data_IF_804339802192
#
_entry.id   IF_804339802192
#
_cell.length_a   1.000
_cell.length_b   1.000
_cell.length_c   1.000
_cell.angle_alpha   90.00
_cell.angle_beta   90.00
_cell.angle_gamma   90.00
#
_symmetry.space_group_name_H-M   'P 1'
#
loop_
_entity.id
_entity.type
_entity.pdbx_description
1 polymer ?
#
# COMPACT_ATOMS: atom_id res chain seq x y z
N UNK A 1 11.99 -13.29 -9.08
CA UNK A 1 12.76 -12.73 -7.82
C UNK A 1 12.56 -11.02 -8.06
N UNK A 2 12.09 -10.40 -7.53
CA UNK A 2 12.04 -9.08 -7.85
C UNK A 2 13.07 -8.74 -6.12
N UNK A 3 14.19 -7.59 -6.99
CA UNK A 3 15.45 -7.02 -5.99
C UNK A 3 14.86 -5.90 -5.48
N UNK A 4 13.56 -5.03 -5.35
CA UNK A 4 13.49 -4.19 -5.72
C UNK A 4 13.37 -3.30 -3.89
N UNK A 5 14.36 -2.85 -3.59
CA UNK A 5 14.00 -2.63 -2.18
C UNK A 5 12.93 -1.19 -1.27
N UNK A 6 12.44 -0.34 -2.69
CA UNK A 6 12.49 0.65 -2.40
C UNK A 6 11.58 1.48 -3.46
N UNK A 7 10.42 2.06 -3.70
CA UNK A 7 9.49 2.26 -4.52
C UNK A 7 9.50 3.62 -3.94
N UNK A 8 10.00 4.68 -5.30
CA UNK A 8 9.08 6.10 -5.37
C UNK A 8 7.87 5.87 -6.67
N UNK A 9 6.27 6.16 -5.95
CA UNK A 9 5.33 6.24 -6.98
C UNK A 9 5.28 7.90 -7.47
N UNK A 10 5.35 8.05 -8.60
CA UNK A 10 6.13 9.46 -9.24
C UNK A 10 4.29 10.00 -9.57
N UNK A 11 4.33 11.18 -9.56
CA UNK A 11 2.84 12.07 -9.79
C UNK A 11 2.12 12.05 -10.81
N UNK A 12 3.14 11.23 -11.78
CA UNK A 12 2.50 11.10 -13.10
C UNK A 12 2.09 9.98 -13.26
N UNK A 13 2.24 9.06 -12.26
CA UNK A 13 1.36 7.30 -12.43
C UNK A 13 0.34 7.36 -11.63
N UNK A 14 -1.20 7.34 -12.43
CA UNK A 14 -2.16 7.22 -12.09
C UNK A 14 -2.80 6.15 -10.96
N UNK A 15 -1.72 5.20 -11.43
CA UNK A 15 -2.79 3.62 -11.12
C UNK A 15 -1.67 2.65 -10.66
N UNK A 16 -1.52 1.66 -9.51
CA UNK A 16 -1.02 0.54 -9.76
C UNK A 16 -2.20 -0.27 -9.65
N UNK A 17 -1.37 -1.16 -11.00
CA UNK A 17 -2.40 -1.93 -11.54
C UNK A 17 -2.70 -3.13 -10.32
N UNK A 18 -3.52 -4.51 -10.79
CA UNK A 18 -3.61 -5.60 -10.05
C UNK A 18 -2.45 -6.53 -9.82
N UNK A 19 -1.85 -6.27 -8.83
CA UNK A 19 -0.73 -7.57 -8.39
C UNK A 19 0.99 -6.85 -9.16
N UNK A 20 0.77 -5.76 -8.93
CA UNK A 20 2.03 -4.79 -9.82
C UNK A 20 3.46 -5.29 -8.66
N UNK A 21 3.30 -5.06 -7.50
CA UNK A 21 4.39 -5.50 -6.97
C UNK A 21 3.81 -7.05 -5.87
N UNK A 22 2.75 -7.54 -6.23
CA UNK A 22 2.77 -8.68 -5.77
C UNK A 22 4.31 -9.57 -5.55
N UNK A 23 4.20 -9.99 -4.12
CA UNK A 23 5.73 -10.95 -3.79
C UNK A 23 6.91 -10.47 -4.49
N UNK A 24 6.81 -8.81 -3.82
CA UNK A 24 7.82 -8.19 -3.87
C UNK A 24 8.46 -8.16 -2.57
N UNK A 25 9.43 -9.29 -2.46
CA UNK A 25 9.70 -9.86 -0.65
C UNK A 25 11.12 -8.89 -0.10
N UNK A 26 11.73 -8.16 -1.37
CA UNK A 26 12.56 -7.81 -1.07
C UNK A 26 12.48 -6.41 -0.39
N UNK A 27 11.03 -5.55 -0.77
CA UNK A 27 10.44 -4.27 -0.52
C UNK A 27 10.05 -3.93 0.43
N UNK A 28 10.83 -2.84 1.30
CA UNK A 28 10.47 -2.41 2.56
C UNK A 28 9.85 -1.25 2.68
N UNK A 29 9.67 -0.27 1.43
CA UNK A 29 9.14 1.07 1.72
C UNK A 29 8.94 1.69 0.31
N UNK A 30 7.39 1.98 0.08
CA UNK A 30 6.68 2.29 -0.95
C UNK A 30 6.33 3.99 -0.86
N UNK A 31 6.74 4.87 -1.28
CA UNK A 31 6.65 6.09 -1.41
C UNK A 31 5.62 6.66 -1.83
N UNK A 32 4.11 6.94 -2.06
CA UNK A 32 3.31 7.76 -3.02
C UNK A 32 3.74 9.19 -3.03
N UNK A 33 4.00 9.97 -4.22
CA UNK A 33 3.15 11.40 -4.46
C UNK A 33 2.32 11.27 -4.69
N UNK A 34 1.64 12.92 -5.14
CA UNK A 34 -0.03 12.86 -4.99
C UNK A 34 0.04 12.53 -6.67
N UNK A 35 -1.25 12.00 -6.92
CA UNK A 35 -1.17 11.88 -8.22
C UNK A 35 -2.13 10.52 -8.92
N UNK A 36 -1.77 9.88 -7.80
CA UNK A 36 -2.44 8.28 -7.47
C UNK A 36 -3.69 7.94 -7.17
N UNK A 37 -4.73 7.58 -8.09
CA UNK A 37 -6.17 7.92 -7.92
C UNK A 37 -6.37 6.59 -7.07
N UNK A 38 -6.22 5.06 -7.60
CA UNK A 38 -6.58 3.67 -7.47
C UNK A 38 -5.48 3.37 -7.37
N UNK A 39 -5.15 2.45 -6.49
CA UNK A 39 -3.93 0.87 -5.70
C UNK A 39 -5.34 -0.08 -6.02
N UNK A 40 -4.86 -1.30 -7.18
CA UNK A 40 -6.19 -2.36 -7.28
C UNK A 40 -5.56 -3.17 -6.72
N UNK A 41 -6.51 -4.40 -6.90
CA UNK A 41 -6.36 -5.66 -5.96
C UNK A 41 -4.83 -6.65 -6.14
N UNK A 42 -4.73 -7.10 -4.67
CA UNK A 42 -3.04 -7.26 -4.79
C UNK A 42 -1.92 -6.50 -4.74
N UNK A 43 -2.28 -5.23 -5.30
CA UNK A 43 -0.84 -4.57 -5.81
C UNK A 43 0.45 -5.22 -4.86
N UNK A 44 0.25 -5.23 -3.65
CA UNK A 44 1.37 -5.28 -2.82
C UNK A 44 1.30 -6.56 -1.69
N UNK A 45 0.50 -7.69 -2.29
CA UNK A 45 0.11 -9.16 -1.54
C UNK A 45 1.64 -9.79 -1.45
N UNK A 46 1.60 -10.17 -0.20
CA UNK A 46 3.06 -10.96 -0.16
C UNK A 46 4.22 -10.18 -0.16
N UNK A 47 4.10 -8.75 -0.16
CA UNK A 47 5.50 -7.69 0.20
C UNK A 47 5.75 -8.02 1.76
N UNK A 48 6.13 -9.52 2.28
CA UNK A 48 6.57 -9.48 3.96
C UNK A 48 7.17 -8.59 4.34
N UNK A 49 8.46 -8.05 3.98
CA UNK A 49 9.07 -7.02 4.61
C UNK A 49 9.08 -5.81 4.29
N UNK A 50 7.79 -5.38 3.55
CA UNK A 50 7.37 -4.03 3.77
C UNK A 50 6.50 -3.57 4.75
N UNK A 51 7.44 -2.43 5.41
CA UNK A 51 7.31 -1.94 7.06
C UNK A 51 6.70 -0.95 7.11
N UNK A 52 6.47 0.02 5.89
CA UNK A 52 5.81 1.51 6.19
C UNK A 52 4.99 1.82 4.59
N UNK A 53 4.15 2.21 5.25
CA UNK A 53 3.35 2.43 4.13
C UNK A 53 2.65 4.03 3.90
N UNK A 54 2.71 5.11 3.73
CA UNK A 54 2.01 6.35 3.37
C UNK A 54 1.22 6.48 2.22
N UNK A 55 0.41 7.15 2.58
CA UNK A 55 -1.05 6.86 0.97
C UNK A 55 -1.28 8.39 0.96
N UNK A 56 -0.91 9.00 -0.25
CA UNK A 56 -1.39 10.34 -0.79
C UNK A 56 -3.08 10.66 -0.30
N UNK A 57 -3.24 11.83 -0.19
CA UNK A 57 -4.91 12.25 -0.13
C UNK A 57 -5.57 12.16 -1.62
N UNK A 58 -4.57 11.85 -2.27
CA UNK A 58 -5.25 11.66 -4.06
C UNK A 58 -5.28 10.03 -4.06
N UNK A 59 -5.44 9.08 -3.26
CA UNK A 59 -6.02 7.50 -3.05
C UNK A 59 -6.86 7.40 -2.83
N UNK A 60 -7.88 6.72 -3.45
CA UNK A 60 -9.68 7.14 -2.90
C UNK A 60 -10.18 5.81 -2.52
N UNK A 61 -9.15 4.31 -3.27
CA UNK A 61 -9.83 3.19 -2.91
C UNK A 61 -8.61 1.92 -3.08
N UNK A 62 -8.47 1.35 -1.67
CA UNK A 62 -7.72 0.17 -1.21
C UNK A 62 -8.80 -1.09 -2.04
N UNK A 63 -8.11 -1.58 -2.52
CA UNK A 63 -9.21 -2.91 -3.46
C UNK A 63 -8.81 -3.86 -2.52
N UNK A 64 -9.64 -5.54 -2.55
CA UNK A 64 -9.05 -6.62 -2.31
C UNK A 64 -7.87 -6.81 -1.81
N UNK A 65 -7.54 -7.14 -0.99
CA UNK A 65 -5.98 -7.75 -0.52
C UNK A 65 -4.77 -6.73 -1.05
N UNK A 66 -5.19 -5.83 -1.12
CA UNK A 66 -4.01 -4.79 -1.41
C UNK A 66 -2.82 -4.70 -0.39
N UNK A 67 -2.68 -4.99 0.71
CA UNK A 67 -1.54 -5.38 1.80
C UNK A 67 -1.64 -6.28 2.23
N UNK A 68 -2.38 -7.60 1.90
CA UNK A 68 -2.18 -8.64 2.12
C UNK A 68 -1.26 -9.66 2.08
N UNK A 69 -1.03 -10.16 3.62
CA UNK A 69 0.34 -10.58 3.90
C UNK A 69 1.63 -10.07 4.04
N UNK A 70 1.77 -8.41 3.99
CA UNK A 70 2.73 -7.79 4.39
C UNK A 70 3.26 -7.53 6.07
N UNK A 71 3.71 -9.15 6.49
CA UNK A 71 3.62 -9.38 7.40
C UNK A 71 4.52 -8.69 8.52
N UNK A 72 5.42 -7.37 8.10
CA UNK A 72 6.37 -6.48 9.13
C UNK A 72 6.33 -5.10 8.48
N UNK A 73 4.45 -5.08 8.05
CA UNK A 73 3.94 -4.24 8.32
C UNK A 73 3.42 -3.40 9.22
N UNK A 74 4.33 -2.12 9.83
CA UNK A 74 3.80 -2.04 11.30
C UNK A 74 3.20 -0.55 10.99
N UNK A 75 3.44 0.13 10.35
CA UNK A 75 2.53 1.32 10.23
C UNK A 75 2.00 1.86 8.95
N UNK A 76 0.70 1.94 8.89
CA UNK A 76 0.01 2.64 7.85
C UNK A 76 -0.45 4.19 7.90
N UNK A 77 -0.33 5.08 7.14
CA UNK A 77 -0.65 6.86 7.61
C UNK A 77 -1.13 7.00 5.51
N UNK A 78 -2.65 7.25 6.19
CA UNK A 78 -3.62 7.36 5.00
C UNK A 78 -4.17 9.13 4.96
N UNK A 79 -3.36 9.53 4.14
CA UNK A 79 -3.88 11.42 4.02
C UNK A 79 -5.37 11.32 3.94
N UNK A 80 -6.17 12.57 4.21
CA UNK A 80 -7.68 12.64 4.08
C UNK A 80 -8.12 12.65 2.53
N UNK A 81 -9.03 12.26 2.52
CA UNK A 81 -9.69 11.63 1.16
C UNK A 81 -9.61 10.17 0.77
N UNK A 82 -9.39 9.44 1.37
CA UNK A 82 -9.79 8.08 1.14
C UNK A 82 -11.18 7.65 1.32
N UNK A 83 -11.29 7.20 0.52
CA UNK A 83 -12.98 6.89 0.38
C UNK A 83 -13.90 5.14 0.90
N UNK A 84 -12.77 4.41 0.67
CA UNK A 84 -13.05 2.91 0.75
C UNK A 84 -11.85 2.19 0.84
N UNK A 85 -12.30 1.30 1.87
CA UNK A 85 -11.06 0.22 2.41
C UNK A 85 -11.74 -1.23 2.10
N UNK A 86 -11.41 -2.17 1.19
CA UNK A 86 -12.02 -3.45 0.49
C UNK A 86 -11.84 -4.53 1.51
N UNK A 87 -12.51 -5.32 1.26
CA UNK A 87 -12.09 -6.88 2.21
C UNK A 87 -10.40 -7.03 1.61
N UNK A 88 -10.41 -8.08 3.47
CA UNK A 88 -9.00 -7.88 3.74
C UNK A 88 -7.68 -7.44 3.13
N UNK A 89 -7.90 -5.80 3.19
CA UNK A 89 -6.71 -5.15 2.79
C UNK A 89 -5.56 -5.46 3.62
N UNK A 90 -5.46 -5.41 4.99
CA UNK A 90 -4.54 -6.09 5.55
C UNK A 90 -4.62 -7.31 6.47
N UNK A 91 -4.57 -8.10 5.38
CA UNK A 91 -4.97 -9.36 5.77
C UNK A 91 -3.96 -10.35 6.40
N UNK A 92 -3.72 -10.82 7.39
CA UNK A 92 -2.28 -11.50 7.92
C UNK A 92 -1.27 -10.42 8.12
N UNK A 93 -1.35 -9.00 8.10
CA UNK A 93 -0.51 -7.49 8.20
C UNK A 93 -0.05 -8.23 9.79
N UNK A 94 0.40 -9.19 10.21
CA UNK A 94 0.47 -9.58 11.80
C UNK A 94 1.44 -8.45 12.77
N UNK A 95 2.14 -7.54 11.95
CA UNK A 95 2.71 -7.02 12.77
C UNK A 95 2.41 -5.44 12.60
N UNK A 96 1.34 -5.36 12.32
CA UNK A 96 0.53 -3.98 11.77
C UNK A 96 -0.30 -3.34 13.56
N UNK A 97 0.93 -1.99 13.76
CA UNK A 97 0.74 -1.65 15.03
C UNK A 97 -0.66 -0.46 15.25
N UNK A 98 -0.29 0.54 14.08
CA UNK A 98 -0.65 1.70 13.93
C UNK A 98 -1.85 1.87 12.48
N UNK A 99 -2.64 2.46 12.45
CA UNK A 99 -3.29 2.92 11.24
C UNK A 99 -3.93 4.40 11.29
N UNK A 100 -3.22 5.37 10.91
CA UNK A 100 -3.78 6.50 10.79
C UNK A 100 -4.22 7.32 9.87
N UNK A 101 -5.87 7.14 9.77
CA UNK A 101 -6.41 8.03 8.71
C UNK A 101 -6.71 9.65 9.32
N UNK A 102 -5.75 10.30 8.59
CA UNK A 102 -6.45 11.57 8.56
C UNK A 102 -7.95 11.70 8.85
N UNK A 103 -8.54 12.39 9.58
CA UNK A 103 -9.85 12.52 9.27
C UNK A 103 -9.84 14.29 10.08
N UNK A 104 -10.64 15.34 8.64
CA UNK A 104 -10.68 16.48 9.21
C UNK A 104 -11.16 16.81 10.83
#
# INVERSE_FOLDING_TARGET
MICLQNINIPSSVKRIALGSFAFGEQLEEAIFNEGCDNIYSAAFLGAVNLKRVRIPSTVKIFDEKTFAKCNELEQVIIEEGCKCICNQVFKYAISLTTINIASV
#
